data_IF_429881009616
#
_entry.id   IF_429881009616
#
_cell.length_a   1.000
_cell.length_b   1.000
_cell.length_c   1.000
_cell.angle_alpha   90.00
_cell.angle_beta   90.00
_cell.angle_gamma   90.00
#
_symmetry.space_group_name_H-M   'P 1'
#
loop_
_entity.id
_entity.type
_entity.pdbx_description
1 polymer ?
#
# COMPACT_ATOMS: atom_id res chain seq x y z
N UNK A 1 -9.44 26.85 -7.03
CA UNK A 1 -10.29 24.90 -6.92
C UNK A 1 -9.07 24.04 -7.81
N UNK A 2 -8.55 23.42 -7.19
CA UNK A 2 -8.24 22.54 -8.08
C UNK A 2 -8.65 21.30 -9.11
N UNK A 3 -8.79 21.13 -10.02
CA UNK A 3 -9.29 20.05 -11.04
C UNK A 3 -8.79 18.88 -10.52
N UNK A 4 -8.92 17.89 -10.79
CA UNK A 4 -9.32 16.58 -11.24
C UNK A 4 -7.33 15.85 -12.08
N UNK A 5 -7.78 16.52 -12.81
CA UNK A 5 -6.20 16.57 -13.65
C UNK A 5 -5.12 17.01 -12.86
N UNK A 6 -4.96 18.07 -12.33
CA UNK A 6 -4.27 18.81 -11.39
C UNK A 6 -3.43 18.08 -10.50
N UNK A 7 -4.43 17.25 -9.43
CA UNK A 7 -4.83 16.87 -8.46
C UNK A 7 -3.80 15.07 -8.79
N UNK A 8 -4.25 14.59 -10.01
CA UNK A 8 -3.44 13.98 -10.65
C UNK A 8 -2.17 13.43 -11.08
N UNK A 9 -2.05 14.60 -11.74
CA UNK A 9 -0.67 14.94 -11.83
C UNK A 9 0.58 14.96 -10.52
N UNK A 10 -0.09 15.64 -9.67
CA UNK A 10 0.86 16.05 -8.40
C UNK A 10 1.34 14.65 -7.38
N UNK A 11 -0.22 13.56 -7.58
CA UNK A 11 0.26 12.31 -7.20
C UNK A 11 1.00 11.39 -7.92
N UNK A 12 1.03 11.62 -9.24
CA UNK A 12 1.90 11.07 -10.05
C UNK A 12 3.25 11.17 -10.04
N UNK A 13 3.41 12.66 -10.10
CA UNK A 13 5.10 12.95 -9.52
C UNK A 13 5.57 12.55 -8.23
N UNK A 14 4.77 12.39 -7.10
CA UNK A 14 5.14 11.53 -6.07
C UNK A 14 5.64 10.27 -6.04
N UNK A 15 4.32 9.61 -7.09
CA UNK A 15 4.57 8.28 -6.93
C UNK A 15 6.29 8.05 -8.13
N UNK A 16 6.28 8.79 -9.05
CA UNK A 16 7.48 8.81 -9.71
C UNK A 16 8.76 9.26 -9.14
N UNK A 17 8.55 10.21 -8.44
CA UNK A 17 9.90 10.40 -7.59
C UNK A 17 10.56 9.38 -6.57
N UNK A 18 9.22 8.44 -6.04
CA UNK A 18 9.47 7.14 -5.24
C UNK A 18 10.20 6.31 -5.87
N UNK A 19 9.70 5.75 -6.84
CA UNK A 19 9.87 4.78 -7.91
C UNK A 19 11.62 4.96 -8.57
N UNK A 20 11.88 6.26 -8.70
CA UNK A 20 12.81 6.57 -9.26
C UNK A 20 14.28 6.39 -7.97
N UNK A 21 13.85 7.09 -6.81
CA UNK A 21 14.51 6.67 -5.52
C UNK A 21 15.30 5.10 -5.55
N UNK A 22 13.66 4.30 -5.46
CA UNK A 22 13.89 2.95 -5.10
C UNK A 22 14.83 2.06 -6.16
N UNK A 23 14.43 2.95 -7.69
CA UNK A 23 15.26 2.25 -8.31
C UNK A 23 16.61 2.30 -8.60
N UNK A 24 17.04 3.55 -8.31
CA UNK A 24 18.47 3.98 -7.63
C UNK A 24 18.89 2.91 -6.70
N UNK A 25 18.19 2.79 -6.10
CA UNK A 25 18.80 1.59 -4.65
C UNK A 25 19.03 0.18 -5.01
N UNK A 26 18.09 0.12 -5.81
CA UNK A 26 18.59 -0.89 -6.63
C UNK A 26 19.54 -1.85 -7.80
N UNK A 27 19.82 -0.51 -7.76
CA UNK A 27 21.38 -1.38 -8.57
C UNK A 27 22.38 -2.35 -8.30
N UNK A 28 22.29 -3.46 -8.79
CA UNK A 28 23.02 -4.31 -8.75
C UNK A 28 22.16 -5.39 -8.37
N UNK A 29 21.00 -5.26 -8.32
CA UNK A 29 19.28 -6.05 -7.68
C UNK A 29 18.66 -6.95 -8.70
N UNK A 30 19.00 -8.41 -9.16
CA UNK A 30 18.61 -8.73 -9.64
C UNK A 30 17.04 -8.94 -10.79
N UNK A 31 16.53 -8.89 -9.14
CA UNK A 31 14.50 -9.10 -9.47
C UNK A 31 14.24 -7.64 -8.20
N UNK A 32 13.21 -7.02 -8.95
CA UNK A 32 12.64 -5.95 -7.61
C UNK A 32 11.55 -6.84 -7.13
N UNK A 33 11.30 -6.61 -5.85
CA UNK A 33 10.64 -6.75 -4.69
C UNK A 33 9.25 -6.78 -5.40
N UNK A 34 8.84 -5.85 -6.39
CA UNK A 34 7.24 -5.12 -7.06
C UNK A 34 7.00 -6.19 -8.27
N UNK A 35 8.10 -6.79 -8.68
CA UNK A 35 8.73 -7.66 -10.19
C UNK A 35 8.24 -8.96 -9.34
N UNK A 36 8.77 -9.60 -8.56
CA UNK A 36 8.19 -10.82 -7.46
C UNK A 36 7.39 -11.53 -7.03
N UNK A 37 6.70 -11.87 -7.23
CA UNK A 37 5.55 -12.19 -6.85
C UNK A 37 4.82 -13.62 -6.07
N UNK A 38 5.00 -13.69 -4.61
CA UNK A 38 5.31 -14.97 -4.02
C UNK A 38 3.63 -15.11 -3.98
N UNK A 39 2.93 -16.19 -3.72
CA UNK A 39 1.59 -16.77 -3.76
C UNK A 39 0.24 -16.12 -4.76
N UNK A 40 1.11 -15.43 -6.24
CA UNK A 40 0.09 -15.37 -6.65
C UNK A 40 0.18 -13.59 -7.47
N UNK A 41 -0.49 -13.47 -8.38
CA UNK A 41 -0.11 -12.40 -8.92
C UNK A 41 -0.89 -10.81 -8.95
N UNK A 42 -1.82 -11.28 -7.69
CA UNK A 42 -2.52 -10.17 -7.24
C UNK A 42 -2.13 -8.50 -7.04
N UNK A 43 -1.16 -8.57 -6.47
CA UNK A 43 -0.96 -7.33 -6.16
C UNK A 43 0.36 -6.83 -7.83
N UNK A 44 0.39 -7.65 -8.43
CA UNK A 44 0.96 -7.07 -9.68
C UNK A 44 0.56 -6.28 -10.71
N UNK A 45 -1.00 -6.19 -10.42
CA UNK A 45 -1.46 -5.67 -11.70
C UNK A 45 -2.40 -4.61 -10.57
N UNK A 46 -1.75 -4.14 -9.51
CA UNK A 46 -2.35 -2.79 -9.03
C UNK A 46 -1.62 -1.56 -9.60
N UNK A 47 -2.28 -0.96 -9.63
CA UNK A 47 -1.83 0.59 -10.09
C UNK A 47 -0.85 0.92 -8.94
N UNK A 48 -0.86 0.86 -8.48
CA UNK A 48 0.38 1.12 -7.50
C UNK A 48 0.31 -0.02 -5.86
N UNK A 49 1.44 -0.81 -5.55
CA UNK A 49 1.44 -1.79 -4.99
C UNK A 49 0.86 -1.24 -3.35
N UNK A 50 -0.14 -2.03 -2.60
CA UNK A 50 0.01 -1.57 -1.50
C UNK A 50 1.45 -1.06 -0.12
N UNK A 51 1.75 -2.09 -0.66
CA UNK A 51 3.21 -1.70 0.59
C UNK A 51 3.78 -0.38 0.02
N UNK A 52 4.46 -0.11 -1.50
CA UNK A 52 4.82 1.40 -2.24
C UNK A 52 3.30 2.65 -1.09
N UNK A 53 2.50 2.45 -1.13
CA UNK A 53 2.06 3.17 -0.51
C UNK A 53 2.16 3.39 0.82
N UNK A 54 2.40 2.49 1.91
CA UNK A 54 2.42 2.47 3.15
C UNK A 54 3.87 2.46 3.30
N UNK A 55 4.84 2.27 2.27
CA UNK A 55 6.40 2.92 2.96
C UNK A 55 6.38 4.76 2.57
N UNK A 56 5.56 4.74 1.30
CA UNK A 56 6.08 6.36 1.05
C UNK A 56 4.93 7.10 1.73
N UNK A 57 4.22 6.70 2.86
CA UNK A 57 3.50 7.49 3.13
C UNK A 57 3.34 7.21 5.10
N UNK A 58 4.41 6.56 5.08
CA UNK A 58 5.20 6.45 6.52
C UNK A 58 3.95 5.64 7.52
N UNK A 59 2.99 4.70 7.15
CA UNK A 59 2.01 4.22 7.48
C UNK A 59 2.50 3.29 8.49
N UNK A 60 2.08 2.72 9.82
CA UNK A 60 2.09 1.91 11.04
C UNK A 60 1.65 0.54 10.63
N UNK A 61 2.04 -0.34 11.37
CA UNK A 61 2.10 -1.75 11.42
C UNK A 61 0.28 -1.81 10.86
N UNK A 62 -0.66 -1.60 12.01
CA UNK A 62 -1.99 -1.82 12.26
C UNK A 62 -2.60 -0.96 11.00
N UNK A 63 -2.40 0.14 10.81
CA UNK A 63 -3.24 1.28 9.62
C UNK A 63 -2.51 0.58 8.26
N UNK A 64 -1.34 -0.15 8.06
CA UNK A 64 -0.73 -0.47 6.76
C UNK A 64 -1.66 -2.21 6.64
N UNK A 65 -1.77 -2.82 7.33
CA UNK A 65 -2.54 -4.12 7.52
C UNK A 65 -3.83 -3.45 6.76
N UNK A 66 -4.53 -2.80 7.27
CA UNK A 66 -5.87 -2.64 7.15
C UNK A 66 -5.60 -2.10 5.52
N UNK A 67 -5.03 -1.20 4.95
CA UNK A 67 -4.53 -1.13 3.75
C UNK A 67 -4.28 -2.36 2.50
N UNK A 68 -3.80 -3.18 3.43
CA UNK A 68 -3.21 -4.27 2.79
C UNK A 68 -4.40 -5.00 2.60
N UNK A 69 -5.39 -5.30 3.45
CA UNK A 69 -6.39 -6.30 3.31
C UNK A 69 -7.50 -5.77 2.44
N UNK A 70 -7.78 -4.55 2.42
CA UNK A 70 -9.09 -3.54 2.05
C UNK A 70 -8.22 -3.55 0.62
N UNK A 71 -6.99 -3.73 0.31
CA UNK A 71 -7.01 -3.48 -1.20
C UNK A 71 -6.85 -4.78 -2.26
N UNK A 72 -6.47 -6.10 -1.54
CA UNK A 72 -6.30 -7.13 -2.05
C UNK A 72 -8.02 -8.22 -1.69
N UNK A 73 -8.95 -8.01 -1.04
CA UNK A 73 -10.15 -8.73 -0.52
C UNK A 73 -11.12 -8.87 -2.09
N UNK A 74 -11.07 -8.58 -3.02
CA UNK A 74 -11.83 -9.14 -4.35
C UNK A 74 -11.17 -9.78 -5.03
N UNK A 75 -9.72 -9.90 -5.25
CA UNK A 75 -8.82 -10.28 -5.89
C UNK A 75 -8.13 -11.82 -5.09
N UNK A 76 -8.50 -11.77 -3.65
CA UNK A 76 -7.68 -13.07 -2.89
C UNK A 76 -8.86 -13.80 -2.07
N UNK A 77 -8.90 -13.27 -0.59
CA UNK A 77 -9.15 -13.63 0.67
C UNK A 77 -11.09 -13.28 0.67
N UNK A 78 -11.70 -12.10 -0.29
CA UNK A 78 -12.75 -11.88 -0.07
C UNK A 78 -13.40 -11.33 1.09
N UNK A 79 -14.69 -11.64 1.65
CA UNK A 79 -15.12 -11.43 3.10
C UNK A 79 -13.81 -11.49 4.48
N UNK A 80 -13.36 -12.68 3.82
CA UNK A 80 -12.24 -13.00 5.39
C UNK A 80 -11.00 -12.06 5.56
N UNK A 81 -10.75 -11.34 3.74
CA UNK A 81 -9.91 -10.28 4.23
C UNK A 81 -10.28 -9.21 4.74
N UNK A 82 -11.57 -8.97 4.51
CA UNK A 82 -12.44 -7.35 5.09
C UNK A 82 -12.62 -7.80 6.46
N UNK A 83 -12.75 -9.07 6.73
CA UNK A 83 -12.86 -9.23 8.23
C UNK A 83 -11.61 -8.71 9.11
N UNK A 84 -10.18 -9.40 8.66
CA UNK A 84 -8.92 -9.11 9.11
C UNK A 84 -8.42 -7.75 8.95
N UNK A 85 -9.38 -6.88 7.78
CA UNK A 85 -9.30 -5.48 8.06
C UNK A 85 -9.66 -4.89 8.72
N UNK A 86 -10.81 -4.78 9.11
CA UNK A 86 -11.72 -4.82 10.50
C UNK A 86 -11.15 -5.32 11.78
N UNK A 87 -10.49 -6.59 12.06
CA UNK A 87 -9.85 -6.71 12.78
C UNK A 87 -8.57 -5.76 13.59
N UNK A 88 -7.88 -5.62 12.50
CA UNK A 88 -6.88 -4.39 12.32
C UNK A 88 -7.08 -3.30 13.21
N UNK A 89 -8.30 -2.83 11.88
CA UNK A 89 -8.99 -1.25 12.14
C UNK A 89 -9.49 -1.39 13.94
N UNK A 90 -10.07 -2.44 14.19
CA UNK A 90 -10.15 -2.40 15.88
C UNK A 90 -9.43 -2.03 16.84
N UNK A 91 -8.04 -3.29 16.83
CA UNK A 91 -6.88 -2.62 17.25
C UNK A 91 -6.37 -1.13 17.09
N UNK A 92 -6.38 -0.63 15.64
CA UNK A 92 -5.77 0.59 16.21
C UNK A 92 -6.58 1.40 17.29
N UNK A 93 -7.77 1.09 16.99
CA UNK A 93 -8.87 2.30 17.35
C UNK A 93 -8.35 2.25 18.80
N UNK A 94 -8.52 1.22 19.63
CA UNK A 94 -8.23 0.61 21.15
C UNK A 94 -6.74 0.84 20.98
N UNK A 95 -5.98 0.79 20.63
CA UNK A 95 -5.02 1.73 20.79
C UNK A 95 -4.20 3.32 21.28
N UNK A 96 -5.17 3.59 19.93
CA UNK A 96 -5.43 5.23 19.52
C UNK A 96 -5.90 5.91 21.00
N UNK A 97 -7.34 5.14 21.32
CA UNK A 97 -7.72 5.70 22.50
C UNK A 97 -7.52 5.52 24.20
N UNK A 98 -6.63 4.50 24.25
CA UNK A 98 -5.34 4.24 25.16
C UNK A 98 -4.34 5.53 25.16
N UNK A 99 -4.05 5.81 24.47
CA UNK A 99 -2.87 7.16 23.81
C UNK A 99 -3.21 8.25 24.77
N UNK A 100 -4.95 8.41 24.67
CA UNK A 100 -5.36 9.76 24.81
C UNK A 100 -5.31 10.42 26.49
#
# INVERSE_FOLDING_TARGET
MTNGKQLGDHVKKLVDKYNEREGIERLGVAIRANEQQVGGAHYAVKAIQPWDYIIANDLGYLEGNVVKYVSRWKDKGGIEDLKKAQHYLQKLIEVTEKSK
#
